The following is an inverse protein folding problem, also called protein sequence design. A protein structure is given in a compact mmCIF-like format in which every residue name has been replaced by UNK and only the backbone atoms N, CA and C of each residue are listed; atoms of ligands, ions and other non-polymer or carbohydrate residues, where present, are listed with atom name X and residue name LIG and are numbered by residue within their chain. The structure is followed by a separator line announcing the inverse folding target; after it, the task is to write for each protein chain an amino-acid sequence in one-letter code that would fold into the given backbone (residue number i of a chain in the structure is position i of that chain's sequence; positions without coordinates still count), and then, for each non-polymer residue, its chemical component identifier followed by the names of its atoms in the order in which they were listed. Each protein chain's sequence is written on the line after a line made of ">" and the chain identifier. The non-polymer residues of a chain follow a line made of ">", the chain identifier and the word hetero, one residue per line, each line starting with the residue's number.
data_IF_319633397293
#
_entry.id   IF_319633397293
#
_cell.length_a   1.000
_cell.length_b   1.000
_cell.length_c   1.000
_cell.angle_alpha   90.00
_cell.angle_beta   90.00
_cell.angle_gamma   90.00
#
_symmetry.space_group_name_H-M   'P 1'
#
loop_
_entity.id
_entity.type
_entity.pdbx_description
1 polymer ?
#
# COMPACT_ATOMS: atom_id res chain seq x y z
N UNK A 1 -9.64 63.84 -12.14
CA UNK A 1 -10.09 63.54 -10.44
C UNK A 1 -9.71 61.96 -10.09
N UNK A 2 -8.43 61.83 -9.54
CA UNK A 2 -8.35 59.99 -9.17
C UNK A 2 -9.02 59.99 -7.76
N UNK A 3 -10.01 59.36 -8.15
CA UNK A 3 -10.72 58.89 -7.02
C UNK A 3 -10.14 57.81 -6.28
N UNK A 4 -9.17 57.81 -5.43
CA UNK A 4 -8.26 57.09 -4.23
C UNK A 4 -9.10 57.02 -3.03
N UNK A 5 -10.01 56.15 -3.18
CA UNK A 5 -10.67 55.60 -2.17
C UNK A 5 -9.08 55.52 -0.72
N UNK A 6 -9.30 56.06 0.13
CA UNK A 6 -7.93 55.99 0.80
C UNK A 6 -8.27 54.51 1.70
N UNK A 7 -6.97 53.88 1.86
CA UNK A 7 -6.83 52.70 2.41
C UNK A 7 -7.32 52.54 3.68
N UNK A 8 -6.79 53.84 4.60
CA UNK A 8 -6.98 54.28 5.69
C UNK A 8 -8.93 54.10 6.14
N UNK A 9 -9.81 54.56 5.05
CA UNK A 9 -11.00 54.67 5.69
C UNK A 9 -11.78 53.19 5.43
N UNK A 10 -10.80 52.18 4.14
CA UNK A 10 -11.44 50.85 3.99
C UNK A 10 -11.13 50.24 5.22
N UNK A 11 -10.04 50.30 5.86
CA UNK A 11 -9.60 49.36 7.28
C UNK A 11 -10.65 50.35 8.46
N UNK A 12 -10.76 51.38 8.62
CA UNK A 12 -11.41 52.15 9.48
C UNK A 12 -13.24 51.17 9.82
N UNK A 13 -13.37 51.11 8.33
CA UNK A 13 -15.27 50.52 8.27
C UNK A 13 -15.14 49.11 8.11
N UNK A 14 -14.07 48.36 7.79
CA UNK A 14 -13.81 47.04 8.77
C UNK A 14 -13.98 46.92 9.75
N UNK A 15 -13.12 47.70 10.41
CA UNK A 15 -12.72 47.93 12.46
C UNK A 15 -14.33 48.42 12.99
N UNK A 16 -15.06 49.22 12.55
CA UNK A 16 -16.67 49.43 12.34
C UNK A 16 -17.08 48.26 12.56
N UNK A 17 -17.28 47.49 11.87
CA UNK A 17 -18.01 46.53 11.39
C UNK A 17 -17.24 45.03 11.19
N UNK A 18 -16.42 45.19 12.83
CA UNK A 18 -15.35 43.94 13.16
C UNK A 18 -16.41 42.09 12.97
N UNK A 19 -17.48 42.41 14.04
CA UNK A 19 -18.38 41.16 13.82
C UNK A 19 -18.99 40.58 12.56
N UNK A 20 -19.20 41.44 11.88
CA UNK A 20 -19.37 40.90 9.98
C UNK A 20 -18.95 40.52 9.54
N UNK A 21 -17.55 41.30 9.66
CA UNK A 21 -15.99 41.09 8.86
C UNK A 21 -15.99 39.43 9.30
N UNK A 22 -15.56 39.55 11.04
CA UNK A 22 -14.66 38.36 11.04
C UNK A 22 -15.79 36.81 10.43
N UNK A 23 -17.02 36.98 10.56
CA UNK A 23 -17.73 36.07 10.43
C UNK A 23 -17.77 35.60 8.64
N UNK A 24 -17.67 36.55 8.15
CA UNK A 24 -17.22 36.69 6.16
C UNK A 24 -16.03 35.94 6.26
N UNK A 25 -14.96 36.39 6.72
CA UNK A 25 -13.37 36.08 6.60
C UNK A 25 -13.61 34.37 7.24
N UNK A 26 -14.15 34.21 8.57
CA UNK A 26 -13.96 32.97 8.92
C UNK A 26 -14.85 31.98 7.74
N UNK A 27 -16.15 32.33 7.15
CA UNK A 27 -17.04 31.56 6.56
C UNK A 27 -16.18 30.99 5.04
N UNK A 28 -15.35 32.19 4.59
CA UNK A 28 -14.60 32.29 3.43
C UNK A 28 -13.63 31.64 3.82
N UNK A 29 -12.54 31.29 4.95
CA UNK A 29 -11.82 30.59 5.14
C UNK A 29 -11.88 29.40 5.42
N UNK A 30 -13.03 28.92 5.92
CA UNK A 30 -13.73 27.44 6.23
C UNK A 30 -13.62 26.89 4.98
N UNK A 31 -14.34 27.16 4.23
CA UNK A 31 -14.53 26.88 2.45
C UNK A 31 -13.31 27.12 1.46
N UNK A 32 -12.43 27.45 1.76
CA UNK A 32 -10.91 27.51 1.23
C UNK A 32 -10.17 26.02 2.04
N UNK A 33 -10.50 26.01 3.97
CA UNK A 33 -10.06 25.10 3.83
C UNK A 33 -10.35 23.61 3.94
N UNK A 34 -11.71 23.27 3.63
CA UNK A 34 -12.20 22.12 3.29
C UNK A 34 -11.81 21.69 1.83
N UNK A 35 -11.90 22.64 0.96
CA UNK A 35 -11.65 22.47 -0.16
C UNK A 35 -9.66 22.11 -0.51
N UNK A 36 -9.13 22.98 0.16
CA UNK A 36 -7.60 22.66 0.60
C UNK A 36 -7.44 20.74 1.18
N UNK A 37 -8.25 20.46 2.32
CA UNK A 37 -8.05 18.86 2.63
C UNK A 37 -8.97 18.22 1.62
N UNK A 38 -9.81 18.79 0.50
CA UNK A 38 -9.96 17.41 0.03
C UNK A 38 -9.09 17.30 -1.10
N UNK A 39 -8.61 18.22 -1.16
CA UNK A 39 -7.32 18.26 -2.58
C UNK A 39 -6.08 17.57 -2.14
N UNK A 40 -6.09 17.65 -0.60
CA UNK A 40 -4.60 17.06 -0.52
C UNK A 40 -4.79 15.30 0.03
N UNK A 41 -6.25 15.40 0.42
CA UNK A 41 -6.68 13.89 0.51
C UNK A 41 -6.34 12.98 -0.84
N UNK A 42 -7.02 13.78 -1.85
CA UNK A 42 -7.06 13.07 -3.56
C UNK A 42 -5.63 13.10 -3.61
N UNK A 43 -4.32 14.18 -3.62
CA UNK A 43 -3.40 13.95 -3.67
C UNK A 43 -2.54 13.17 -3.14
N UNK A 44 -2.89 12.59 -2.25
CA UNK A 44 -2.15 11.68 -0.80
C UNK A 44 -2.20 10.01 -1.42
N UNK A 45 -4.09 10.06 -2.06
CA UNK A 45 -4.29 8.68 -2.05
C UNK A 45 -4.08 8.13 -3.71
N UNK A 46 -3.54 9.22 -4.73
CA UNK A 46 -3.28 9.16 -5.73
C UNK A 46 -1.47 9.09 -5.45
N UNK A 47 -1.00 9.45 -5.25
CA UNK A 47 0.69 9.03 -4.95
C UNK A 47 0.98 7.86 -3.66
N UNK A 48 -0.10 7.51 -3.29
CA UNK A 48 0.02 6.06 -2.34
C UNK A 48 -0.37 4.99 -3.63
N UNK A 49 -1.25 5.34 -5.07
CA UNK A 49 -1.77 3.62 -5.41
C UNK A 49 -0.54 4.49 -7.06
N UNK A 50 -0.49 5.22 -7.40
CA UNK A 50 0.79 5.59 -8.28
C UNK A 50 2.27 4.68 -7.36
N UNK A 51 2.06 5.02 -6.88
CA UNK A 51 3.63 4.59 -6.07
C UNK A 51 3.84 3.01 -5.61
N UNK A 52 2.14 1.98 -6.07
CA UNK A 52 2.29 0.73 -6.13
C UNK A 52 2.61 0.04 -7.54
N UNK A 53 2.53 0.25 -8.46
CA UNK A 53 2.95 0.06 -9.82
C UNK A 53 4.24 0.30 -10.36
N UNK A 54 4.64 -0.08 -11.71
CA UNK A 54 6.31 0.34 -12.44
C UNK A 54 5.28 0.04 -13.23
N UNK A 55 5.91 1.30 -14.30
CA UNK A 55 5.78 1.13 -15.71
C UNK A 55 6.21 0.25 -16.57
N UNK A 56 6.83 -0.69 -15.93
CA UNK A 56 7.26 -1.67 -17.27
C UNK A 56 6.57 -3.45 -16.58
N UNK A 57 6.16 -3.57 -15.18
CA UNK A 57 5.10 -4.63 -15.07
C UNK A 57 3.44 -4.44 -15.10
N UNK A 58 3.13 -5.81 -15.97
CA UNK A 58 1.71 -6.00 -15.97
C UNK A 58 1.02 -7.47 -14.85
N UNK A 59 -0.05 -6.36 -14.43
CA UNK A 59 -0.74 -7.33 -13.36
C UNK A 59 -1.49 -8.35 -14.70
N UNK A 60 -1.85 -9.48 -14.56
CA UNK A 60 -2.59 -10.67 -15.17
C UNK A 60 -3.81 -11.48 -14.26
N UNK A 61 -4.69 -10.55 -14.31
CA UNK A 61 -6.08 -11.65 -13.41
C UNK A 61 -7.02 -12.39 -13.97
N UNK A 62 -7.33 -13.16 -13.78
CA UNK A 62 -8.71 -13.47 -14.71
C UNK A 62 -9.83 -12.66 -15.20
N UNK A 63 -10.42 -13.23 -16.20
CA UNK A 63 -10.74 -12.07 -17.20
C UNK A 63 -12.55 -12.07 -15.58
N UNK A 64 -12.82 -10.79 -15.70
CA UNK A 64 -13.86 -10.94 -14.60
C UNK A 64 -13.75 -10.69 -13.57
N UNK A 65 -12.42 -10.84 -13.02
CA UNK A 65 -12.04 -10.32 -11.60
C UNK A 65 -11.79 -8.76 -11.40
N UNK A 66 -12.42 -8.16 -10.74
CA UNK A 66 -12.20 -6.86 -9.90
C UNK A 66 -10.93 -7.18 -9.33
N UNK A 67 -10.41 -7.31 -8.98
CA UNK A 67 -9.28 -7.26 -7.88
C UNK A 67 -8.17 -8.33 -8.26
N UNK A 68 -7.10 -8.44 -7.28
CA UNK A 68 -6.23 -9.55 -7.76
C UNK A 68 -6.93 -10.48 -6.36
N UNK A 69 -6.97 -10.29 -5.28
CA UNK A 69 -7.57 -11.14 -4.52
C UNK A 69 -8.50 -12.23 -4.87
N UNK A 70 -9.87 -11.67 -5.68
CA UNK A 70 -10.56 -12.31 -6.27
C UNK A 70 -10.30 -13.24 -7.65
N UNK A 71 -8.74 -12.68 -8.10
CA UNK A 71 -8.63 -13.70 -9.17
C UNK A 71 -8.22 -15.22 -8.66
N UNK A 72 -8.25 -16.16 -9.61
CA UNK A 72 -8.01 -17.40 -9.70
C UNK A 72 -7.12 -17.64 -10.72
N UNK A 73 -5.77 -18.10 -11.05
CA UNK A 73 -4.70 -18.41 -12.28
C UNK A 73 -4.79 -19.70 -11.78
N UNK A 74 -5.01 -20.83 -12.13
CA UNK A 74 -4.20 -22.57 -12.34
C UNK A 74 -2.77 -22.18 -12.99
N UNK A 75 -2.40 -22.90 -12.18
CA UNK A 75 -0.70 -23.45 -12.77
C UNK A 75 -0.44 -23.32 -14.04
N UNK A 76 -1.33 -24.09 -14.73
CA UNK A 76 -0.90 -24.27 -16.18
C UNK A 76 -1.14 -22.62 -17.05
N UNK A 77 -1.73 -21.92 -16.39
CA UNK A 77 -2.33 -20.90 -16.96
C UNK A 77 -1.30 -20.15 -16.64
N UNK A 78 -0.64 -19.91 -15.24
CA UNK A 78 0.25 -19.02 -15.04
C UNK A 78 1.65 -19.37 -15.82
N UNK A 79 1.74 -20.84 -16.46
CA UNK A 79 2.71 -21.37 -17.38
C UNK A 79 2.98 -21.16 -18.50
N UNK A 80 1.87 -20.98 -18.95
CA UNK A 80 1.24 -20.46 -19.98
C UNK A 80 1.96 -19.20 -20.38
N UNK A 81 1.78 -18.48 -19.24
CA UNK A 81 1.98 -16.74 -19.21
C UNK A 81 3.49 -16.52 -19.52
N UNK A 82 4.27 -17.63 -18.92
CA UNK A 82 5.87 -17.62 -18.65
C UNK A 82 6.58 -17.68 -19.94
N UNK A 83 5.75 -17.99 -21.01
CA UNK A 83 6.39 -18.33 -22.43
C UNK A 83 5.95 -17.84 -23.33
N UNK A 84 4.69 -16.48 -22.94
CA UNK A 84 4.26 -15.49 -23.66
C UNK A 84 5.36 -14.69 -24.81
N UNK A 85 5.02 -14.98 -26.30
CA UNK A 85 6.66 -14.03 -26.42
C UNK A 85 6.14 -12.12 -26.30
N UNK A 86 7.62 -11.76 -26.34
CA UNK A 86 7.61 -9.77 -25.76
C UNK A 86 7.66 -10.03 -24.08
N UNK A 87 7.89 -10.79 -23.49
CA UNK A 87 7.96 -10.68 -21.95
C UNK A 87 9.69 -10.52 -21.94
N UNK A 88 9.90 -9.52 -21.07
CA UNK A 88 11.26 -9.39 -20.46
C UNK A 88 11.80 -10.46 -19.91
N UNK A 89 13.77 -10.68 -20.40
CA UNK A 89 14.25 -11.98 -19.60
C UNK A 89 15.17 -11.21 -18.91
N UNK A 90 15.63 -11.98 -17.69
CA UNK A 90 16.66 -11.96 -16.74
C UNK A 90 18.00 -12.16 -17.83
N UNK A 91 19.23 -11.70 -17.14
CA UNK A 91 20.44 -12.04 -17.56
C UNK A 91 20.73 -13.04 -17.96
N UNK A 92 20.15 -14.29 -17.38
CA UNK A 92 20.12 -16.02 -17.71
C UNK A 92 19.11 -16.35 -18.80
N UNK A 93 18.18 -15.24 -19.97
CA UNK A 93 17.36 -15.68 -20.82
C UNK A 93 16.08 -16.10 -19.77
N UNK A 94 15.96 -16.33 -18.64
CA UNK A 94 14.28 -16.60 -18.26
C UNK A 94 13.33 -15.40 -18.16
N UNK A 95 12.54 -15.58 -18.15
CA UNK A 95 11.16 -15.07 -18.55
C UNK A 95 10.98 -14.60 -17.09
N UNK A 96 10.73 -12.77 -17.02
CA UNK A 96 10.29 -12.28 -16.13
C UNK A 96 9.16 -12.25 -15.63
N UNK A 97 8.36 -13.64 -15.61
CA UNK A 97 7.17 -13.48 -15.21
C UNK A 97 6.99 -14.54 -13.91
N UNK A 98 6.04 -13.73 -12.38
CA UNK A 98 6.47 -14.46 -11.51
C UNK A 98 4.50 -14.96 -11.04
N UNK A 99 4.50 -15.93 -10.77
CA UNK A 99 2.52 -16.16 -10.10
C UNK A 99 3.11 -16.00 -8.63
N UNK A 100 1.73 -15.15 -8.36
CA UNK A 100 1.78 -14.85 -6.91
C UNK A 100 0.27 -15.35 -6.59
N UNK A 101 0.36 -15.31 -5.24
CA UNK A 101 -0.63 -15.91 -4.18
C UNK A 101 -1.26 -14.56 -3.07
N UNK A 102 -2.29 -14.05 -3.64
CA UNK A 102 -2.75 -13.00 -2.70
C UNK A 102 -4.24 -13.99 -1.87
N UNK A 103 -3.96 -14.03 -0.04
CA UNK A 103 -5.04 -13.86 0.82
C UNK A 103 -5.13 -13.19 1.77
N UNK A 104 -6.03 -12.70 1.84
CA UNK A 104 -6.87 -11.53 3.11
C UNK A 104 -6.56 -12.42 4.59
N UNK A 105 -6.53 -12.06 5.48
CA UNK A 105 -5.85 -12.58 6.65
C UNK A 105 -6.72 -11.36 8.05
N UNK A 106 -7.45 -12.25 9.13
CA UNK A 106 -7.70 -11.33 9.63
C UNK A 106 -6.75 -11.80 10.89
N UNK A 107 -5.74 -10.36 11.31
CA UNK A 107 -5.07 -10.47 12.73
C UNK A 107 -5.37 -9.42 13.67
N UNK A 108 -5.42 -10.50 15.11
CA UNK A 108 -5.91 -9.68 16.48
C UNK A 108 -5.25 -8.13 16.10
N UNK A 109 -5.53 -6.77 16.70
CA UNK A 109 -5.12 -5.72 17.17
C UNK A 109 -4.53 -5.87 18.44
N UNK A 110 -3.36 -5.13 18.35
CA UNK A 110 -2.72 -5.10 20.05
C UNK A 110 -3.23 -4.06 20.64
N UNK A 111 -4.05 -4.35 21.72
CA UNK A 111 -4.81 -3.61 22.97
C UNK A 111 -5.99 -4.17 22.59
N UNK A 112 -6.33 -5.18 22.31
CA UNK A 112 -7.90 -6.01 22.90
C UNK A 112 -9.25 -6.11 22.13
N UNK A 113 -9.68 -4.99 21.19
CA UNK A 113 -10.54 -4.45 20.88
C UNK A 113 -10.13 -4.79 19.14
N UNK A 114 -11.25 -6.04 18.47
CA UNK A 114 -11.26 -6.83 17.29
C UNK A 114 -9.64 -6.85 16.23
N UNK A 115 -10.30 -7.08 14.75
CA UNK A 115 -9.35 -7.54 13.97
C UNK A 115 -9.03 -6.35 13.19
N UNK A 116 -7.69 -6.65 11.97
CA UNK A 116 -7.58 -6.10 11.06
C UNK A 116 -7.21 -6.95 9.82
N UNK A 117 -7.83 -6.52 8.72
CA UNK A 117 -7.38 -7.14 7.33
C UNK A 117 -6.39 -7.21 7.05
N UNK A 118 -5.66 -7.81 6.57
CA UNK A 118 -4.07 -7.92 6.34
C UNK A 118 -3.81 -8.91 4.80
N UNK A 119 -3.27 -8.11 4.12
CA UNK A 119 -2.96 -9.25 2.62
C UNK A 119 -1.69 -9.49 2.87
N UNK A 120 -1.68 -11.20 2.57
CA UNK A 120 -0.65 -11.66 2.72
C UNK A 120 -0.32 -11.79 1.27
N UNK A 121 1.18 -11.88 0.80
CA UNK A 121 1.28 -11.90 -0.52
C UNK A 121 2.62 -13.11 -0.52
N UNK A 122 2.01 -14.09 -1.08
CA UNK A 122 3.18 -15.25 -1.40
C UNK A 122 3.92 -15.29 -2.85
N UNK A 123 4.97 -14.71 -3.18
CA UNK A 123 5.84 -14.59 -4.03
C UNK A 123 6.99 -15.01 -3.86
N UNK A 124 8.12 -14.49 -4.65
CA UNK A 124 9.39 -15.41 -4.74
C UNK A 124 10.40 -14.37 -4.83
N UNK A 125 11.90 -14.35 -4.25
CA UNK A 125 12.79 -13.46 -4.60
C UNK A 125 12.73 -12.96 -6.02
N UNK A 126 12.59 -13.39 -7.14
CA UNK A 126 12.24 -12.82 -8.35
C UNK A 126 10.89 -11.95 -8.28
N UNK A 127 9.87 -12.10 -7.68
CA UNK A 127 8.78 -11.20 -7.79
C UNK A 127 9.18 -10.58 -6.53
N UNK A 128 10.07 -10.25 -5.70
CA UNK A 128 10.20 -9.09 -4.65
C UNK A 128 11.59 -7.75 -5.93
N UNK A 129 11.88 -8.67 -6.32
CA UNK A 129 13.08 -8.34 -7.59
C UNK A 129 12.37 -7.50 -8.76
N UNK A 130 11.36 -7.46 -9.02
CA UNK A 130 10.27 -7.14 -9.74
C UNK A 130 9.69 -5.35 -9.59
N UNK A 131 9.60 -5.21 -8.00
CA UNK A 131 9.66 -4.07 -6.99
C UNK A 131 10.62 -3.70 -6.28
N UNK A 132 11.34 -2.34 -7.25
CA UNK A 132 12.71 -1.95 -6.93
C UNK A 132 12.16 -1.07 -5.69
N UNK A 133 10.72 -0.57 -5.12
CA UNK A 133 10.50 0.16 -3.94
C UNK A 133 10.44 -0.58 -2.75
N UNK A 134 10.67 -2.14 -2.85
CA UNK A 134 10.50 -2.99 -1.41
C UNK A 134 12.18 -2.97 -1.41
N UNK A 135 12.22 -2.25 0.13
CA UNK A 135 13.88 -2.53 0.73
C UNK A 135 13.36 -3.06 1.94
N UNK A 136 14.39 -4.27 1.97
CA UNK A 136 14.60 -4.35 3.91
C UNK A 136 15.09 -3.63 4.46
N UNK A 137 14.29 -3.05 5.88
CA UNK A 137 15.28 -2.17 6.35
C UNK A 137 15.66 -3.16 7.91
N UNK A 138 14.97 -3.90 7.96
CA UNK A 138 15.81 -4.72 9.47
C UNK A 138 15.51 -6.46 9.43
N UNK A 139 16.64 -6.92 9.69
CA UNK A 139 16.34 -8.49 10.03
C UNK A 139 16.91 -9.50 7.99
N UNK A 140 15.98 -10.12 7.55
CA UNK A 140 16.64 -10.69 6.31
C UNK A 140 15.15 -11.13 5.17
N UNK A 141 15.45 -11.43 4.39
CA UNK A 141 14.68 -12.19 3.69
C UNK A 141 13.96 -13.67 3.75
N UNK A 142 12.70 -14.01 3.94
CA UNK A 142 12.13 -15.66 4.64
C UNK A 142 13.05 -16.01 3.04
N UNK A 143 12.92 -17.36 3.58
CA UNK A 143 14.07 -18.53 2.64
C UNK A 143 12.54 -19.17 2.32
N UNK A 144 12.92 -19.84 0.65
CA UNK A 144 11.99 -20.30 0.48
C UNK A 144 11.44 -22.11 1.02
N UNK A 145 10.44 -22.36 0.99
CA UNK A 145 9.91 -23.72 1.45
C UNK A 145 9.91 -23.19 3.30
N UNK A 146 10.45 -22.20 4.00
CA UNK A 146 10.10 -21.91 5.17
C UNK A 146 9.12 -21.29 5.53
N UNK A 147 8.02 -21.19 6.84
CA UNK A 147 7.34 -20.44 7.07
C UNK A 147 7.78 -19.43 7.93
N UNK A 148 8.27 -18.43 6.97
CA UNK A 148 8.89 -17.10 7.19
C UNK A 148 7.62 -16.09 6.72
N UNK A 149 7.72 -15.04 7.50
CA UNK A 149 7.17 -14.37 6.55
C UNK A 149 8.02 -12.50 6.73
N UNK A 150 8.39 -11.63 5.84
CA UNK A 150 8.57 -10.15 5.66
C UNK A 150 7.30 -9.10 6.10
N UNK A 151 7.46 -8.38 7.16
CA UNK A 151 6.37 -7.64 7.45
C UNK A 151 6.58 -5.81 6.75
N UNK A 152 5.59 -5.24 6.21
CA UNK A 152 5.88 -4.41 5.77
C UNK A 152 5.89 -3.02 6.58
N UNK A 153 6.25 -2.08 6.86
CA UNK A 153 6.94 -1.00 7.62
C UNK A 153 5.86 -0.37 8.85
N UNK A 154 3.97 -0.72 7.39
CA UNK A 154 2.95 0.16 8.30
C UNK A 154 2.67 -0.98 9.23
N UNK A 155 2.31 -2.00 9.16
CA UNK A 155 2.27 -3.32 10.00
C UNK A 155 3.36 -3.10 11.61
N UNK A 156 4.22 -2.83 11.29
CA UNK A 156 4.88 -2.19 12.50
C UNK A 156 4.75 -1.18 13.27
N UNK A 157 3.78 -0.15 13.21
CA UNK A 157 3.05 0.90 13.89
C UNK A 157 1.56 0.42 13.83
N UNK A 158 1.41 1.30 14.74
CA UNK A 158 0.42 0.96 15.38
C UNK A 158 -0.36 0.15 16.20
N UNK A 159 -1.96 0.04 15.18
CA UNK A 159 -2.50 -0.77 16.01
C UNK A 159 -2.12 -2.63 15.89
N UNK A 160 -0.95 -2.99 15.09
CA UNK A 160 -1.02 -4.59 15.19
C UNK A 160 0.56 -4.65 15.37
N UNK A 161 1.39 -3.27 15.49
CA UNK A 161 2.85 -3.75 16.17
C UNK A 161 3.14 -4.83 16.31
N UNK A 162 3.22 -5.45 14.83
CA UNK A 162 4.40 -6.47 14.51
C UNK A 162 5.50 -6.38 14.67
N UNK A 163 6.43 -6.92 15.01
CA UNK A 163 8.22 -6.92 15.63
C UNK A 163 8.54 -8.35 14.82
N UNK A 164 9.66 -7.87 14.55
CA UNK A 164 10.90 -8.86 14.23
C UNK A 164 10.75 -9.89 15.98
N UNK A 165 10.62 -10.59 14.69
CA UNK A 165 11.08 -12.49 15.23
C UNK A 165 9.74 -12.91 15.95
N UNK A 166 8.35 -12.38 16.14
CA UNK A 166 7.29 -12.62 16.62
C UNK A 166 6.61 -13.82 15.91
N UNK A 167 5.45 -14.35 16.09
CA UNK A 167 4.74 -15.69 15.56
C UNK A 167 3.61 -15.00 14.96
N UNK A 168 3.08 -15.11 13.88
CA UNK A 168 1.74 -14.82 13.07
C UNK A 168 1.43 -16.44 13.37
N UNK A 169 -0.31 -16.43 13.54
CA UNK A 169 -1.02 -17.53 13.29
C UNK A 169 -2.17 -17.38 12.57
N UNK A 170 -1.84 -17.41 11.32
CA UNK A 170 -2.87 -17.85 10.18
C UNK A 170 -2.57 -18.87 8.84
N UNK A 171 -4.15 -19.05 8.42
CA UNK A 171 -3.38 -20.56 7.28
C UNK A 171 -3.37 -21.78 8.37
N UNK A 172 -3.59 -22.34 9.42
CA UNK A 172 -3.45 -23.02 10.13
C UNK A 172 -2.07 -23.62 10.31
N UNK A 173 -1.23 -22.72 10.18
CA UNK A 173 0.26 -22.67 10.38
C UNK A 173 0.64 -21.07 11.22
N UNK A 174 1.76 -21.80 11.99
CA UNK A 174 2.92 -20.66 12.47
C UNK A 174 3.65 -20.08 11.58
N UNK A 175 3.63 -18.19 11.40
CA UNK A 175 4.77 -17.82 10.75
C UNK A 175 5.68 -17.19 11.43
N UNK A 176 6.90 -17.22 11.35
CA UNK A 176 8.22 -16.58 12.11
C UNK A 176 8.39 -15.13 11.07
N UNK A 177 7.93 -13.90 11.61
CA UNK A 177 8.57 -12.73 11.44
C UNK A 177 9.89 -12.54 11.48
N UNK A 178 10.67 -12.44 10.08
CA UNK A 178 12.19 -12.72 9.79
C UNK A 178 12.48 -11.17 9.18
N UNK A 179 11.79 -10.37 9.03
CA UNK A 179 12.61 -9.65 7.65
C UNK A 179 11.16 -8.38 7.96
N UNK A 180 11.90 -7.11 8.12
CA UNK A 180 11.13 -5.80 7.77
C UNK A 180 11.26 -4.95 6.37
N UNK A 181 10.27 -4.43 6.11
CA UNK A 181 10.97 -3.95 4.43
C UNK A 181 9.92 -2.45 4.49
N UNK A 182 10.64 -1.83 4.06
CA UNK A 182 9.61 -0.42 3.12
C UNK A 182 9.58 -0.64 1.50
N UNK A 183 8.30 0.04 1.51
CA UNK A 183 7.57 0.59 0.31
C UNK A 183 7.45 1.55 -0.59
N UNK A 184 8.26 2.74 0.14
CA UNK A 184 8.30 3.99 -0.36
C UNK A 184 6.70 4.59 -0.18
N UNK A 185 6.14 4.27 0.88
CA UNK A 185 4.84 4.80 0.96
C UNK A 185 3.64 3.82 0.13
N UNK A 186 3.98 2.99 -0.28
CA UNK A 186 3.23 2.50 -1.39
C UNK A 186 2.43 0.94 -0.49
N UNK A 187 0.97 0.64 -1.28
CA UNK A 187 0.32 0.10 -0.82
C UNK A 187 0.39 -1.60 0.00
N UNK A 188 2.05 -1.88 -0.20
CA UNK A 188 3.37 -2.34 0.04
C UNK A 188 3.25 -2.52 1.31
N UNK A 189 3.46 -1.35 1.53
CA UNK A 189 3.95 -1.67 3.38
C UNK A 189 2.88 -2.05 4.38
N UNK A 190 1.59 -2.16 3.76
CA UNK A 190 0.52 -2.86 4.47
C UNK A 190 -0.08 -4.17 4.52
N UNK A 191 1.10 -5.17 3.80
CA UNK A 191 1.47 -6.41 3.15
C UNK A 191 2.17 -7.10 4.26
N UNK A 192 2.18 -8.70 4.37
CA UNK A 192 2.92 -9.40 4.39
C UNK A 192 3.48 -10.26 3.02
N UNK A 193 4.78 -10.64 2.99
CA UNK A 193 5.58 -11.08 2.25
C UNK A 193 6.10 -12.45 2.55
N UNK A 194 5.74 -13.70 2.18
CA UNK A 194 6.52 -14.91 2.30
C UNK A 194 6.43 -16.34 0.77
N UNK A 195 6.68 -17.32 1.18
CA UNK A 195 6.97 -18.21 0.06
C UNK A 195 5.67 -18.24 -0.38
N UNK A 196 5.59 -18.13 -1.84
CA UNK A 196 4.44 -18.49 -2.71
C UNK A 196 3.60 -20.12 -2.21
N UNK A 197 4.51 -20.85 -2.21
CA UNK A 197 4.24 -21.93 -2.43
C UNK A 197 3.73 -22.64 -0.61
N UNK A 198 4.53 -21.88 0.38
CA UNK A 198 4.02 -22.32 1.64
C UNK A 198 2.31 -21.62 2.03
N UNK A 199 2.38 -20.73 1.10
CA UNK A 199 1.16 -19.51 1.47
C UNK A 199 -0.23 -20.89 0.64
N UNK A 200 0.55 -20.76 -0.44
CA UNK A 200 -0.56 -21.99 -0.89
C UNK A 200 -0.87 -23.32 -0.72
N UNK A 201 -0.23 -23.93 0.44
CA UNK A 201 -0.20 -25.15 1.22
C UNK A 201 -0.79 -25.12 2.03
N UNK A 202 -0.95 -23.42 3.02
CA UNK A 202 -1.66 -23.35 4.02
C UNK A 202 -3.05 -22.76 4.02
N UNK A 203 -3.40 -22.47 3.02
CA UNK A 203 -4.89 -22.16 3.07
C UNK A 203 -5.19 -23.08 1.56
N UNK A 204 -4.85 -24.63 1.20
CA UNK A 204 -6.00 -25.38 0.98
C UNK A 204 -6.92 -26.15 1.69
#
# INVERSE_FOLDING_TARGET
>A
MKSGLSFSFVLKNLWARRLTTTLTVLGMALVVFVFACVLMMTEGLRQTMAGTGAYDNVVLIRKGSQTEVHSSVTREQARLVSILPGLATDSQGNSRAVAESLVLINLPRTGGEGNANVVVRGTSAAGIGMRPQIKLISGRMFEPGASEVIVGEGLTRGRLGIQLGDMLNFGARQWRVVGVFSADRSGFESELHADRDQIMQAFR
#
